data_IF_882661514074
#
_entry.id   IF_882661514074
#
_cell.length_a   1.000
_cell.length_b   1.000
_cell.length_c   1.000
_cell.angle_alpha   90.00
_cell.angle_beta   90.00
_cell.angle_gamma   90.00
#
_symmetry.space_group_name_H-M   'P 1'
#
loop_
_entity.id
_entity.type
_entity.pdbx_description
1 polymer ?
#
# COMPACT_ATOMS: atom_id res chain seq x y z
N UNK A 1 27.71 -15.64 41.45
CA UNK A 1 26.30 -14.77 42.01
C UNK A 1 25.92 -13.58 41.30
N UNK A 2 27.26 -12.72 41.04
CA UNK A 2 27.87 -11.69 40.46
C UNK A 2 27.52 -10.87 39.33
N UNK A 3 27.99 -12.39 38.32
CA UNK A 3 27.23 -12.07 37.00
C UNK A 3 25.85 -12.89 36.74
N UNK A 4 24.75 -13.45 37.01
CA UNK A 4 23.44 -13.12 37.30
C UNK A 4 22.98 -11.80 37.42
N UNK A 5 22.93 -11.64 38.23
CA UNK A 5 22.85 -10.10 38.83
C UNK A 5 23.30 -9.33 37.58
N UNK A 6 24.35 -8.96 37.00
CA UNK A 6 24.94 -8.30 35.95
C UNK A 6 23.69 -8.39 34.91
N UNK A 7 23.84 -9.31 34.69
CA UNK A 7 23.09 -10.06 33.61
C UNK A 7 21.55 -9.52 33.67
N UNK A 8 20.83 -9.62 34.48
CA UNK A 8 19.63 -9.47 34.79
C UNK A 8 19.03 -7.83 34.39
N UNK A 9 20.25 -7.43 34.99
CA UNK A 9 20.49 -5.65 34.73
C UNK A 9 20.67 -5.07 33.33
N UNK A 10 21.22 -5.94 33.13
CA UNK A 10 21.33 -5.60 31.55
C UNK A 10 19.99 -5.91 30.90
N UNK A 11 19.66 -6.84 31.05
CA UNK A 11 18.38 -7.62 30.49
C UNK A 11 16.93 -6.44 30.56
N UNK A 12 17.19 -5.98 32.08
CA UNK A 12 16.82 -4.99 32.52
C UNK A 12 16.48 -3.64 31.88
N UNK A 13 17.32 -3.48 31.77
CA UNK A 13 17.85 -2.03 30.34
C UNK A 13 17.34 -2.19 28.95
N UNK A 14 18.06 -3.15 28.45
CA UNK A 14 17.61 -3.37 26.81
C UNK A 14 15.85 -3.74 27.27
N UNK A 15 15.30 -4.27 28.15
CA UNK A 15 13.74 -4.22 28.65
C UNK A 15 13.02 -2.65 28.43
N UNK A 16 14.07 -2.05 29.08
CA UNK A 16 13.41 -0.50 29.82
C UNK A 16 13.60 0.21 28.68
N UNK A 17 14.99 0.04 27.37
CA UNK A 17 15.12 0.57 26.46
C UNK A 17 14.63 0.56 24.99
N UNK A 18 13.70 -0.50 25.01
CA UNK A 18 12.84 -1.36 24.16
C UNK A 18 11.45 -0.65 24.00
N UNK A 19 11.39 -1.07 24.96
CA UNK A 19 9.75 -0.18 25.52
C UNK A 19 10.01 1.65 24.96
N UNK A 20 10.78 1.90 25.97
CA UNK A 20 10.84 3.72 25.40
C UNK A 20 10.73 3.86 24.03
N UNK A 21 11.64 3.26 23.41
CA UNK A 21 11.72 3.45 21.93
C UNK A 21 10.68 3.21 21.20
N UNK A 22 10.02 1.90 21.51
CA UNK A 22 8.42 1.76 21.12
C UNK A 22 7.61 2.45 21.35
N UNK A 23 7.32 3.67 22.81
CA UNK A 23 6.38 3.88 22.96
C UNK A 23 7.02 5.28 22.10
N UNK A 24 8.35 5.85 22.13
CA UNK A 24 8.33 7.36 21.21
C UNK A 24 7.97 6.88 20.02
N UNK A 25 8.40 6.03 19.60
CA UNK A 25 7.71 5.57 18.06
C UNK A 25 6.45 5.50 17.94
N UNK A 26 5.21 5.09 18.69
CA UNK A 26 3.75 4.71 18.51
C UNK A 26 3.10 6.41 18.98
N UNK A 27 4.17 7.27 19.62
CA UNK A 27 3.12 8.69 19.63
C UNK A 27 3.89 9.38 18.36
N UNK A 28 4.65 9.44 17.72
CA UNK A 28 4.68 9.87 16.50
C UNK A 28 4.34 9.14 15.44
N UNK A 29 3.68 8.05 15.15
CA UNK A 29 3.83 7.66 14.28
C UNK A 29 2.04 7.95 14.50
N UNK A 30 1.24 7.91 15.38
CA UNK A 30 0.05 8.35 15.81
C UNK A 30 -0.35 9.46 15.35
N UNK A 31 0.72 11.02 15.97
CA UNK A 31 0.23 12.11 15.63
C UNK A 31 0.46 12.28 14.03
N UNK A 32 1.07 11.84 13.25
CA UNK A 32 1.82 11.74 11.56
C UNK A 32 0.27 11.00 11.10
N UNK A 33 -0.13 9.96 11.68
CA UNK A 33 -1.06 8.91 10.86
C UNK A 33 -2.23 10.01 10.94
N UNK A 34 -2.76 10.34 12.32
CA UNK A 34 -3.44 11.79 12.51
C UNK A 34 -3.79 12.51 11.45
N UNK A 35 -2.64 13.12 11.13
CA UNK A 35 -2.26 14.51 10.23
C UNK A 35 -2.66 13.28 9.05
N UNK A 36 -2.03 12.77 8.15
CA UNK A 36 -2.57 12.21 7.06
C UNK A 36 -4.10 11.19 6.75
N UNK A 37 -4.51 10.98 7.75
CA UNK A 37 -5.60 10.33 7.31
C UNK A 37 -7.00 10.80 8.11
N UNK A 38 -6.91 12.09 9.26
CA UNK A 38 -8.06 12.75 9.74
C UNK A 38 -8.09 14.17 9.00
N UNK A 39 -6.99 14.65 8.96
CA UNK A 39 -6.71 16.51 8.82
C UNK A 39 -6.40 15.93 7.26
N UNK A 40 -5.78 15.36 6.61
CA UNK A 40 -5.49 15.48 5.13
C UNK A 40 -4.32 15.84 4.63
N UNK A 41 -3.64 16.57 5.94
CA UNK A 41 -2.65 17.19 5.62
C UNK A 41 -1.11 16.32 5.46
N UNK A 42 -1.08 15.90 4.58
CA UNK A 42 0.00 15.65 3.50
C UNK A 42 1.54 15.63 3.24
N UNK A 43 1.07 17.25 3.30
CA UNK A 43 2.49 17.73 3.36
C UNK A 43 3.20 18.08 4.68
N UNK A 44 2.39 18.46 5.91
CA UNK A 44 3.03 18.24 7.11
C UNK A 44 3.25 16.66 7.85
N UNK A 45 2.46 15.92 7.18
CA UNK A 45 2.75 14.42 7.17
C UNK A 45 4.31 14.29 6.82
N UNK A 46 4.19 14.66 5.64
CA UNK A 46 5.40 14.38 4.70
C UNK A 46 7.13 14.88 5.56
N UNK A 47 6.62 16.36 5.90
CA UNK A 47 7.43 16.77 6.91
C UNK A 47 7.81 15.94 7.90
N UNK A 48 6.82 15.62 8.59
CA UNK A 48 7.36 14.93 9.64
C UNK A 48 8.30 13.70 9.87
N UNK A 49 8.21 13.20 8.77
CA UNK A 49 8.73 11.57 8.11
C UNK A 49 9.98 12.52 7.76
N UNK A 50 10.45 13.64 6.76
CA UNK A 50 11.50 13.68 6.28
C UNK A 50 12.31 13.89 7.66
N UNK A 51 12.01 15.11 8.22
CA UNK A 51 12.54 15.48 9.74
C UNK A 51 13.04 13.96 10.72
N UNK A 52 12.48 13.38 10.18
CA UNK A 52 13.02 12.01 11.50
C UNK A 52 13.74 11.45 10.27
N UNK A 53 13.62 10.86 9.28
CA UNK A 53 15.00 10.34 8.37
C UNK A 53 15.91 11.08 8.21
N UNK A 54 16.40 12.07 8.29
CA UNK A 54 17.39 12.96 8.73
C UNK A 54 17.98 12.87 10.37
N UNK A 55 17.03 13.26 10.99
CA UNK A 55 17.61 12.75 12.08
C UNK A 55 18.04 11.01 12.50
N UNK A 56 17.46 10.28 12.07
CA UNK A 56 18.39 8.95 12.12
C UNK A 56 19.29 8.88 11.58
N UNK A 57 20.59 7.72 12.57
CA UNK A 57 21.53 7.51 11.53
C UNK A 57 21.77 6.03 11.12
N UNK A 58 19.75 5.02 12.09
CA UNK A 58 19.71 3.74 11.35
C UNK A 58 19.08 3.70 10.00
N UNK A 59 20.15 2.94 9.10
CA UNK A 59 19.81 2.71 7.82
C UNK A 59 18.34 1.88 7.37
N UNK A 60 18.17 1.01 8.34
CA UNK A 60 16.48 0.66 7.98
C UNK A 60 15.71 0.69 8.63
N UNK A 61 15.68 1.96 9.53
CA UNK A 61 14.78 2.42 10.47
C UNK A 61 14.60 4.26 9.00
N UNK A 62 15.50 4.53 8.54
CA UNK A 62 15.16 5.22 7.32
C UNK A 62 14.31 4.62 6.27
N UNK A 63 14.99 3.44 5.72
CA UNK A 63 14.15 3.01 4.68
C UNK A 63 12.60 2.64 5.20
N UNK A 64 12.43 2.44 6.57
CA UNK A 64 11.00 1.68 6.89
C UNK A 64 10.22 3.17 6.41
N UNK A 65 10.75 4.41 7.39
CA UNK A 65 10.17 5.33 7.27
C UNK A 65 9.73 6.42 6.02
N UNK A 66 10.73 5.85 4.81
CA UNK A 66 10.55 6.16 3.94
C UNK A 66 9.43 5.59 2.85
N UNK A 67 9.30 4.12 3.23
CA UNK A 67 8.08 3.67 3.02
C UNK A 67 6.60 3.85 3.35
N UNK A 68 6.43 5.18 4.52
CA UNK A 68 5.65 5.27 4.89
C UNK A 68 4.74 6.54 3.82
N UNK A 69 5.80 7.29 3.08
CA UNK A 69 5.87 8.26 2.17
C UNK A 69 4.74 7.76 0.98
N UNK A 70 4.71 6.65 0.83
CA UNK A 70 4.33 6.06 -0.54
C UNK A 70 2.91 6.58 -0.88
N UNK A 71 1.92 6.76 0.50
CA UNK A 71 0.57 6.53 0.47
C UNK A 71 0.38 8.77 0.19
N UNK A 72 1.17 9.19 0.77
CA UNK A 72 1.00 10.30 0.62
C UNK A 72 1.10 10.97 -0.71
N UNK A 73 2.41 10.49 -1.32
CA UNK A 73 2.74 10.71 -3.03
C UNK A 73 1.25 10.16 -4.14
N UNK A 74 0.38 9.26 -3.57
CA UNK A 74 -0.09 8.82 -4.29
C UNK A 74 -1.62 9.57 -4.17
N UNK A 75 -2.40 9.87 -2.83
CA UNK A 75 -2.72 10.99 -2.68
C UNK A 75 -3.09 12.47 -3.12
N UNK A 76 -1.72 12.89 -3.24
CA UNK A 76 -1.32 13.87 -3.82
C UNK A 76 -1.04 14.59 -5.14
N UNK A 77 -1.12 12.62 -6.04
CA UNK A 77 -0.68 12.48 -7.41
C UNK A 77 0.67 12.83 -7.54
N UNK A 78 1.16 12.34 -6.80
CA UNK A 78 2.80 12.93 -7.20
C UNK A 78 3.58 11.59 -7.55
N UNK A 79 3.43 11.66 -8.88
CA UNK A 79 3.91 10.22 -9.24
C UNK A 79 5.45 10.28 -9.58
N UNK A 80 6.06 11.57 -9.86
CA UNK A 80 7.28 11.13 -9.91
C UNK A 80 7.91 10.82 -8.68
N UNK A 81 7.50 11.25 -7.32
CA UNK A 81 8.16 11.31 -6.09
C UNK A 81 7.80 9.82 -5.76
N UNK A 82 6.55 8.85 -5.79
CA UNK A 82 6.43 7.77 -5.82
C UNK A 82 7.35 6.53 -6.68
N UNK A 83 7.80 7.34 -7.94
CA UNK A 83 8.77 6.21 -8.55
C UNK A 83 9.92 6.38 -7.89
N UNK A 84 10.48 7.41 -7.81
CA UNK A 84 11.64 8.24 -6.88
C UNK A 84 11.98 6.86 -6.10
N UNK A 85 10.64 7.54 -5.41
CA UNK A 85 10.66 6.25 -3.72
C UNK A 85 10.72 4.49 -3.70
N UNK A 86 10.13 4.28 -4.79
CA UNK A 86 10.49 3.21 -5.15
C UNK A 86 11.55 2.61 -5.71
N UNK A 87 12.43 3.46 -6.29
CA UNK A 87 14.33 3.23 -7.01
C UNK A 87 14.61 3.08 -5.35
N UNK A 88 14.70 4.48 -4.37
CA UNK A 88 15.38 4.19 -3.28
C UNK A 88 15.18 3.18 -2.14
N UNK A 89 13.97 2.58 -1.95
CA UNK A 89 13.47 1.73 -0.95
C UNK A 89 13.45 0.17 -1.32
N UNK A 90 14.76 0.16 -0.62
CA UNK A 90 15.65 -1.44 -0.68
C UNK A 90 14.37 -2.79 0.10
N UNK A 91 13.58 -3.28 -0.48
CA UNK A 91 12.22 -4.09 -0.13
C UNK A 91 13.27 -5.38 0.79
N UNK A 92 14.04 -5.80 -0.12
CA UNK A 92 14.96 -6.70 0.76
C UNK A 92 15.43 -6.97 2.01
N UNK A 93 15.32 -5.46 2.53
CA UNK A 93 15.59 -5.05 3.85
C UNK A 93 14.68 -4.88 4.90
N UNK A 94 13.21 -5.23 4.23
CA UNK A 94 11.85 -4.40 5.05
C UNK A 94 11.37 -5.84 5.94
N UNK A 95 11.16 -5.87 6.41
CA UNK A 95 9.31 -6.61 7.23
C UNK A 95 8.74 -7.25 6.02
N UNK A 96 8.67 -8.89 6.33
CA UNK A 96 7.33 -8.68 5.37
C UNK A 96 6.29 -8.11 4.98
N UNK A 97 5.68 -7.36 5.86
CA UNK A 97 4.41 -7.03 6.16
C UNK A 97 4.92 -5.25 5.61
N UNK A 98 5.86 -4.86 5.72
CA UNK A 98 5.92 -3.57 5.32
C UNK A 98 6.26 -3.66 4.00
N UNK A 99 6.75 -4.83 3.56
CA UNK A 99 7.17 -4.60 1.96
C UNK A 99 5.89 -4.88 1.38
N UNK A 100 5.13 -5.94 1.66
CA UNK A 100 3.42 -6.01 0.87
C UNK A 100 3.17 -5.03 0.78
N UNK A 101 2.84 -4.05 1.99
CA UNK A 101 1.93 -3.06 1.86
C UNK A 101 2.82 -2.14 0.93
N UNK A 102 3.78 -1.55 1.03
CA UNK A 102 4.91 -0.42 0.20
C UNK A 102 4.15 -1.44 -1.69
N UNK A 103 4.72 -2.66 -1.79
CA UNK A 103 4.57 -2.55 -2.97
C UNK A 103 3.23 -2.70 -3.40
N UNK A 104 2.11 -2.96 -2.96
CA UNK A 104 0.72 -3.31 -3.17
C UNK A 104 0.57 -1.65 -3.15
N UNK A 105 0.87 -0.58 -2.46
CA UNK A 105 0.59 0.45 -2.79
C UNK A 105 1.18 0.78 -4.24
N UNK A 106 2.01 0.73 -4.67
CA UNK A 106 3.13 1.27 -5.37
C UNK A 106 2.25 0.70 -6.31
N UNK A 107 1.98 -0.40 -6.68
CA UNK A 107 0.83 -1.04 -7.91
C UNK A 107 -0.59 -0.35 -8.23
N UNK A 108 -1.33 -0.12 -6.36
CA UNK A 108 -2.31 0.96 -7.12
C UNK A 108 -2.04 1.99 -7.74
N UNK A 109 -1.02 2.76 -6.92
CA UNK A 109 -0.22 3.72 -7.29
C UNK A 109 -0.41 3.90 -9.33
N UNK A 110 0.54 3.32 -9.66
CA UNK A 110 0.60 2.82 -10.89
C UNK A 110 -0.93 2.57 -11.78
N UNK A 111 -1.61 1.94 -11.03
CA UNK A 111 -3.21 1.92 -12.00
C UNK A 111 -3.83 3.02 -11.98
N UNK A 112 -3.58 4.43 -11.02
CA UNK A 112 -4.53 5.32 -10.63
C UNK A 112 -3.53 6.54 -11.72
N UNK A 113 -2.37 6.35 -12.24
CA UNK A 113 -1.39 7.08 -13.10
C UNK A 113 -1.81 6.80 -14.17
N UNK A 114 -2.60 5.66 -14.61
CA UNK A 114 -2.25 5.69 -16.00
C UNK A 114 -1.59 4.65 -16.80
N UNK A 115 -0.85 3.75 -15.81
CA UNK A 115 0.61 2.70 -15.89
C UNK A 115 -0.47 1.64 -15.94
N UNK A 116 -1.25 0.46 -15.98
CA UNK A 116 -2.03 -0.49 -15.57
C UNK A 116 -0.73 -1.72 -16.44
N UNK A 117 -0.16 -1.46 -17.28
CA UNK A 117 0.90 -2.53 -17.78
C UNK A 117 2.10 -2.69 -16.92
N UNK A 118 2.20 -1.68 -16.51
CA UNK A 118 3.05 -1.34 -15.26
C UNK A 118 3.11 -2.09 -13.90
N UNK A 119 1.75 -1.90 -13.59
CA UNK A 119 1.36 -2.44 -12.59
C UNK A 119 0.90 -3.91 -12.46
N UNK A 120 0.54 -4.65 -13.48
CA UNK A 120 0.41 -5.73 -13.67
C UNK A 120 2.04 -6.61 -13.83
N UNK A 121 2.87 -5.99 -14.60
CA UNK A 121 4.16 -6.66 -14.38
C UNK A 121 4.59 -6.67 -13.26
N UNK A 122 4.25 -5.72 -12.61
CA UNK A 122 4.53 -6.04 -10.98
C UNK A 122 3.89 -6.74 -9.87
N UNK A 123 2.68 -7.26 -10.37
CA UNK A 123 1.79 -8.06 -9.99
C UNK A 123 2.98 -9.05 -9.68
N UNK A 124 3.13 -9.41 -11.27
CA UNK A 124 4.04 -11.06 -11.37
C UNK A 124 5.52 -10.67 -10.94
N UNK A 125 5.95 -9.89 -10.72
CA UNK A 125 7.76 -9.73 -10.29
C UNK A 125 6.98 -10.00 -8.33
N UNK A 126 6.14 -9.85 -7.97
CA UNK A 126 5.56 -10.25 -6.26
C UNK A 126 4.95 -11.00 -5.94
N UNK A 127 3.88 -11.66 -6.95
CA UNK A 127 3.14 -12.99 -7.21
C UNK A 127 3.66 -13.44 -5.89
N UNK A 128 5.32 -14.17 -5.75
CA UNK A 128 5.46 -15.11 -4.41
C UNK A 128 4.94 -14.38 -3.18
N UNK A 129 4.98 -13.20 -2.80
CA UNK A 129 4.58 -12.35 -1.67
C UNK A 129 2.64 -12.39 -1.56
N UNK A 130 2.48 -12.21 -2.83
CA UNK A 130 1.30 -11.46 -2.70
C UNK A 130 0.33 -12.88 -2.69
N UNK A 131 0.58 -13.78 -3.15
CA UNK A 131 -0.13 -15.28 -2.64
C UNK A 131 0.27 -15.74 -1.74
N UNK A 132 0.94 -16.02 -0.40
CA UNK A 132 1.65 -15.93 0.66
C UNK A 132 0.70 -14.84 1.58
N UNK A 133 0.47 -13.70 1.25
CA UNK A 133 -0.66 -12.69 2.03
C UNK A 133 -1.69 -13.61 1.79
N UNK A 134 -2.33 -14.06 0.68
CA UNK A 134 -3.78 -13.96 0.11
C UNK A 134 -3.89 -15.47 1.13
N UNK A 135 -3.15 -16.87 0.42
CA UNK A 135 -3.42 -17.77 1.38
C UNK A 135 -3.53 -17.49 3.26
N UNK A 136 -2.76 -16.95 3.64
CA UNK A 136 -2.69 -16.71 5.26
C UNK A 136 -3.74 -15.41 5.19
N UNK A 137 -5.30 -15.20 4.60
CA UNK A 137 -6.17 -14.35 4.66
C UNK A 137 -5.74 -12.83 5.57
N UNK A 138 -4.45 -12.65 5.24
CA UNK A 138 -3.93 -11.22 5.32
C UNK A 138 -3.90 -9.97 4.80
N UNK A 139 -4.40 -9.18 5.09
CA UNK A 139 -4.65 -7.92 4.29
C UNK A 139 -5.85 -7.79 2.90
N UNK A 140 -6.79 -8.78 3.28
CA UNK A 140 -7.55 -8.74 2.72
C UNK A 140 -7.66 -7.76 1.47
N UNK A 141 -8.06 -6.85 2.02
CA UNK A 141 -8.33 -5.12 1.52
C UNK A 141 -7.07 -5.24 0.28
N UNK A 142 -6.01 -5.15 0.61
CA UNK A 142 -5.17 -5.17 -0.20
C UNK A 142 -5.05 -5.60 -1.57
N UNK A 143 -4.70 -7.36 -1.19
CA UNK A 143 -5.01 -8.08 -1.98
C UNK A 143 -6.53 -7.96 -3.20
N UNK A 144 -7.08 -7.97 -2.59
CA UNK A 144 -8.50 -7.77 -3.16
C UNK A 144 -8.73 -6.56 -4.00
N UNK A 145 -7.92 -5.77 -3.59
CA UNK A 145 -8.01 -4.57 -4.39
C UNK A 145 -7.14 -4.44 -5.73
N UNK A 146 -5.89 -4.98 -5.75
CA UNK A 146 -4.87 -5.74 -6.54
C UNK A 146 -5.79 -6.64 -7.87
N UNK A 147 -6.31 -7.71 -6.94
CA UNK A 147 -7.15 -8.51 -7.94
C UNK A 147 -8.35 -8.22 -8.75
N UNK A 148 -8.72 -7.15 -7.87
CA UNK A 148 -9.75 -6.18 -8.78
C UNK A 148 -9.56 -5.38 -9.83
N UNK A 149 -8.30 -4.44 -9.77
CA UNK A 149 -8.02 -3.73 -10.84
C UNK A 149 -6.90 -4.56 -11.60
N UNK A 150 -6.27 -5.93 -11.21
CA UNK A 150 -5.78 -7.02 -12.25
C UNK A 150 -7.44 -7.61 -13.16
N UNK A 151 -8.46 -7.48 -12.87
CA UNK A 151 -9.70 -8.56 -13.49
C UNK A 151 -10.20 -7.36 -14.32
N UNK A 152 -10.06 -5.82 -13.67
CA UNK A 152 -10.38 -4.55 -15.14
C UNK A 152 -9.66 -4.27 -16.01
N UNK A 153 -8.64 -4.59 -15.78
CA UNK A 153 -7.15 -4.98 -16.66
C UNK A 153 -7.17 -5.27 -17.85
N UNK A 154 -7.80 -6.34 -17.49
CA UNK A 154 -7.55 -8.21 -18.24
C UNK A 154 -8.76 -8.25 -18.57
N UNK A 155 -9.66 -7.33 -18.60
CA UNK A 155 -10.95 -7.40 -19.24
C UNK A 155 -12.04 -7.82 -18.73
N UNK A 156 -12.32 -8.48 -17.76
CA UNK A 156 -12.46 -9.93 -16.68
C UNK A 156 -14.05 -8.96 -15.82
N UNK A 157 -14.26 -7.61 -16.54
CA UNK A 157 -15.20 -6.55 -15.93
C UNK A 157 -16.14 -7.35 -15.10
N UNK A 158 -17.02 -8.29 -15.44
CA UNK A 158 -17.73 -8.65 -14.58
C UNK A 158 -17.72 -9.19 -13.63
N UNK A 159 -16.23 -10.13 -13.24
CA UNK A 159 -15.80 -10.67 -12.07
C UNK A 159 -15.36 -9.30 -10.98
N UNK A 160 -15.19 -8.45 -11.47
CA UNK A 160 -13.83 -7.16 -11.09
C UNK A 160 -15.16 -6.41 -10.62
N UNK A 161 -16.24 -6.39 -10.91
CA UNK A 161 -17.41 -5.50 -10.04
C UNK A 161 -17.67 -6.37 -9.64
N UNK A 162 -17.79 -7.65 -8.99
CA UNK A 162 -17.92 -8.35 -7.76
C UNK A 162 -17.24 -8.41 -7.13
N UNK A 163 -16.08 -8.43 -7.21
CA UNK A 163 -15.02 -8.14 -6.40
C UNK A 163 -14.80 -6.54 -5.61
N UNK A 164 -14.82 -5.71 -6.66
CA UNK A 164 -14.84 -4.59 -5.51
C UNK A 164 -16.42 -3.86 -5.31
N UNK A 165 -17.48 -4.82 -5.61
CA UNK A 165 -18.36 -4.88 -4.39
C UNK A 165 -18.53 -5.24 -3.06
N UNK A 166 -17.59 -6.60 -3.26
CA UNK A 166 -17.39 -6.98 -1.55
C UNK A 166 -16.96 -6.68 -0.88
N UNK A 167 -15.74 -5.92 -1.73
CA UNK A 167 -14.63 -5.01 -0.68
C UNK A 167 -15.18 -3.74 -0.75
N UNK A 168 -16.17 -3.27 -1.18
CA UNK A 168 -17.14 -1.62 -0.87
C UNK A 168 -17.91 -2.71 0.77
N UNK A 169 -18.27 -3.35 0.61
CA UNK A 169 -18.62 -4.03 1.92
C UNK A 169 -18.13 -4.08 3.03
N UNK A 170 -17.27 -4.39 3.12
CA UNK A 170 -16.36 -4.43 4.17
C UNK A 170 -16.37 -3.37 5.05
N UNK A 171 -16.26 -3.30 6.13
CA UNK A 171 -15.49 -1.85 7.23
C UNK A 171 -14.42 -1.07 7.10
N UNK A 172 -14.26 -0.72 6.21
CA UNK A 172 -13.27 -0.12 6.17
C UNK A 172 -12.64 1.41 6.82
N UNK A 173 -11.61 1.36 7.59
CA UNK A 173 -11.46 2.34 8.30
C UNK A 173 -10.41 3.17 7.32
N UNK A 174 -10.68 4.58 6.95
CA UNK A 174 -9.76 5.56 5.78
C UNK A 174 -10.43 5.94 4.89
N UNK A 175 -10.51 7.05 4.26
CA UNK A 175 -11.32 8.13 3.07
C UNK A 175 -10.42 7.18 1.85
N UNK A 176 -9.55 6.23 1.73
CA UNK A 176 -8.58 6.41 0.39
C UNK A 176 -9.99 5.11 -0.43
N UNK A 177 -9.86 4.34 0.17
CA UNK A 177 -10.14 3.17 -0.42
C UNK A 177 -11.79 3.41 -0.88
N UNK A 178 -12.66 3.49 0.08
CA UNK A 178 -14.16 3.86 -0.77
C UNK A 178 -14.51 4.74 -2.06
N UNK A 179 -13.68 6.32 -2.21
CA UNK A 179 -13.42 6.61 -3.51
C UNK A 179 -12.84 5.91 -4.62
N UNK A 180 -11.87 5.15 -5.06
CA UNK A 180 -11.02 4.29 -5.23
C UNK A 180 -12.18 3.07 -5.98
N UNK A 181 -12.48 2.50 -4.93
CA UNK A 181 -14.00 1.74 -5.08
C UNK A 181 -15.04 2.10 -6.14
N UNK A 182 -15.66 3.32 -5.85
CA UNK A 182 -16.59 3.64 -6.17
C UNK A 182 -16.44 4.15 -7.59
N UNK A 183 -15.01 5.17 -8.18
CA UNK A 183 -14.53 4.81 -9.53
C UNK A 183 -14.43 3.96 -10.37
N UNK A 184 -13.81 2.85 -9.92
CA UNK A 184 -13.56 2.04 -10.65
C UNK A 184 -14.66 0.88 -11.04
N UNK A 185 -15.94 0.64 -10.38
CA UNK A 185 -17.66 0.35 -10.51
C UNK A 185 -18.08 1.41 -11.62
N UNK A 186 -17.70 2.98 -11.59
CA UNK A 186 -18.82 3.36 -12.55
C UNK A 186 -17.54 3.64 -13.88
N UNK A 187 -16.34 3.46 -13.66
CA UNK A 187 -15.62 2.74 -15.07
C UNK A 187 -15.80 1.69 -15.57
N UNK A 188 -16.13 0.21 -14.97
CA UNK A 188 -16.36 -1.13 -15.40
C UNK A 188 -18.00 -0.80 -15.99
N UNK A 189 -19.67 0.12 -15.50
CA UNK A 189 -19.84 -0.01 -16.35
C UNK A 189 -20.12 0.98 -17.35
N UNK A 190 -19.74 2.17 -17.36
CA UNK A 190 -19.27 2.87 -18.31
C UNK A 190 -18.78 1.62 -19.71
N UNK A 191 -17.99 0.53 -19.41
CA UNK A 191 -17.48 -0.08 -20.53
C UNK A 191 -17.98 -1.01 -21.08
N UNK A 192 -18.89 -2.17 -19.56
CA UNK A 192 -19.77 -2.94 -20.10
C UNK A 192 -21.35 -2.16 -21.27
N UNK A 193 -21.54 -1.02 -21.07
CA UNK A 193 -22.32 -0.74 -21.71
C UNK A 193 -22.11 -0.22 -23.30
N UNK A 194 -20.69 0.24 -23.46
CA UNK A 194 -20.01 0.04 -24.35
C UNK A 194 -19.88 -1.26 -25.15
N UNK A 195 -19.75 -1.89 -24.77
CA UNK A 195 -19.41 -3.44 -25.37
C UNK A 195 -20.91 -4.26 -25.80
N UNK A 196 -22.22 -3.55 -24.91
CA UNK A 196 -23.10 -3.67 -25.46
C UNK A 196 -23.83 -3.18 -26.63
N UNK A 197 -23.58 -1.83 -27.02
CA UNK A 197 -23.61 -0.94 -27.52
C UNK A 197 -22.89 -0.80 -29.18
N UNK A 198 -21.77 -1.60 -28.53
CA UNK A 198 -21.27 -1.94 -30.60
C UNK A 198 -21.47 -3.44 -30.65
N UNK A 199 -21.99 -3.58 -31.98
CA UNK A 199 -22.60 -4.51 -32.49
C UNK A 199 -21.31 -5.35 -33.20
N UNK A 200 -21.01 -6.48 -32.71
CA UNK A 200 -20.40 -7.60 -33.12
C UNK A 200 -20.09 -7.51 -34.83
N UNK A 201 -19.44 -6.19 -35.05
CA UNK A 201 -18.93 -6.16 -36.88
C UNK A 201 -17.98 -6.72 -37.19
N UNK A 202 -17.79 -8.16 -36.54
CA UNK A 202 -16.65 -9.03 -37.13
C UNK A 202 -17.36 -10.75 -37.09
N UNK A 203 -18.17 -11.22 -37.60
CA UNK A 203 -18.31 -12.32 -38.29
C UNK A 203 -19.07 -12.66 -39.63
N UNK A 204 -18.92 -12.20 -40.44
CA UNK A 204 -19.01 -12.20 -41.60
C UNK A 204 -17.86 -11.77 -42.98
N UNK A 205 -17.05 -12.62 -42.69
CA UNK A 205 -16.19 -13.26 -43.95
C UNK A 205 -15.31 -13.80 -43.61
N UNK A 206 -15.78 -15.38 -44.03
CA UNK A 206 -15.07 -16.61 -44.53
C UNK A 206 -15.39 -18.11 -44.71
#
# INVERSE_FOLDING_TARGET
>A
MIYILIAAVIGAFILIYTQFRKKKYQSVEKDALQLAWEKKDYEAYLGILNEKIEKTSNKKEKNFLATLKMQAYIAQKQWHQMDSLKKQVKTKNLPKKIHLTFVTQYMIGLCLSDRPEAALKWMEIEEPILKEAESNGTYKMYIGTLKALKLFYTGHLQESKEQFTELKAMKITGDFYPPLFNDYLKRIEKEQKKQMTEPSETKAEH
#
